data_IF_704372183057
#
_entry.id   IF_704372183057
#
_cell.length_a   1.000
_cell.length_b   1.000
_cell.length_c   1.000
_cell.angle_alpha   90.00
_cell.angle_beta   90.00
_cell.angle_gamma   90.00
#
_symmetry.space_group_name_H-M   'P 1'
#
loop_
_entity.id
_entity.type
_entity.pdbx_description
1 polymer ?
#
# COMPACT_ATOMS: atom_id res chain seq x y z
N UNK A 1 -4.03 -1.87 -9.77
CA UNK A 1 -4.28 -2.10 -8.20
C UNK A 1 -5.17 -3.21 -7.92
N UNK A 2 -4.50 -4.90 -7.68
CA UNK A 2 -5.87 -5.50 -7.36
C UNK A 2 -5.93 -5.42 -5.71
N UNK A 3 -7.22 -5.12 -5.42
CA UNK A 3 -7.64 -4.50 -4.50
C UNK A 3 -7.67 -6.04 -3.22
N UNK A 4 -7.81 -7.02 -4.27
CA UNK A 4 -7.17 -8.18 -3.15
C UNK A 4 -6.08 -8.53 -2.27
N UNK A 5 -5.16 -7.86 -3.05
CA UNK A 5 -4.18 -7.68 -2.71
C UNK A 5 -3.38 -6.63 -1.11
N UNK A 6 -5.09 -5.60 -1.82
CA UNK A 6 -4.47 -4.73 -0.94
C UNK A 6 -5.30 -5.09 0.35
N UNK A 7 -6.16 -5.86 0.27
CA UNK A 7 -7.11 -6.40 1.28
C UNK A 7 -5.57 -7.35 2.40
N UNK A 8 -5.65 -8.17 1.61
CA UNK A 8 -4.84 -9.31 2.39
C UNK A 8 -3.05 -8.72 2.71
N UNK A 9 -3.03 -7.64 2.08
CA UNK A 9 -1.64 -6.60 3.17
C UNK A 9 -2.07 -6.12 4.41
N UNK A 10 -3.63 -5.31 4.27
CA UNK A 10 -4.05 -4.65 5.40
C UNK A 10 -4.62 -5.48 6.15
N UNK A 11 -5.14 -6.73 5.96
CA UNK A 11 -6.05 -7.64 7.15
C UNK A 11 -4.96 -7.88 8.35
N UNK A 12 -4.19 -8.24 8.25
CA UNK A 12 -3.09 -8.46 9.53
C UNK A 12 -3.03 -6.82 10.50
N UNK A 13 -3.04 -5.75 9.64
CA UNK A 13 -2.74 -4.91 10.22
C UNK A 13 -4.16 -3.82 10.71
N UNK A 14 -5.26 -4.35 10.06
CA UNK A 14 -6.64 -3.71 10.35
C UNK A 14 -6.56 -3.63 11.97
N UNK A 15 -6.17 -4.85 12.59
CA UNK A 15 -6.13 -5.39 13.86
C UNK A 15 -5.88 -3.96 14.77
N UNK A 16 -4.59 -3.71 14.67
CA UNK A 16 -4.07 -2.84 15.09
C UNK A 16 -3.81 -1.02 14.97
N UNK A 17 -4.40 -1.27 13.35
CA UNK A 17 -5.23 0.13 13.12
C UNK A 17 -6.35 0.71 13.25
N UNK A 18 -7.30 0.33 13.58
CA UNK A 18 -8.20 0.31 14.70
C UNK A 18 -8.26 0.42 15.79
N UNK A 19 -7.24 -0.15 16.79
CA UNK A 19 -6.77 0.34 17.53
C UNK A 19 -5.96 1.41 18.16
N UNK A 20 -5.73 1.97 16.77
CA UNK A 20 -4.33 3.49 16.74
C UNK A 20 -5.50 4.42 17.02
N UNK A 21 -6.68 4.08 17.28
CA UNK A 21 -7.62 5.42 17.21
C UNK A 21 -8.14 5.21 18.86
N UNK A 22 -7.77 4.64 20.10
CA UNK A 22 -7.82 4.50 21.38
C UNK A 22 -6.81 4.28 22.21
N UNK A 23 -7.01 4.40 22.97
CA UNK A 23 -6.09 4.21 24.94
C UNK A 23 -4.95 3.40 24.06
N UNK A 24 -4.97 2.57 23.67
CA UNK A 24 -4.07 1.40 23.11
C UNK A 24 -3.22 1.52 21.90
N UNK A 25 -3.28 2.70 20.98
CA UNK A 25 -2.61 3.16 19.86
C UNK A 25 -1.47 2.76 20.25
N UNK A 26 -0.53 3.22 21.28
CA UNK A 26 1.00 3.63 21.44
C UNK A 26 1.77 1.84 21.33
N UNK A 27 0.84 0.97 22.37
CA UNK A 27 0.91 -0.37 22.26
C UNK A 27 1.07 -1.21 20.97
N UNK A 28 -0.54 -0.66 20.37
CA UNK A 28 -0.57 -1.25 19.29
C UNK A 28 0.60 -1.17 17.85
N UNK A 29 0.95 0.23 18.00
CA UNK A 29 2.27 1.10 16.95
C UNK A 29 3.41 -0.13 16.92
N UNK A 30 3.78 -0.16 18.62
CA UNK A 30 5.35 -0.68 18.74
C UNK A 30 5.00 -2.52 18.34
N UNK A 31 3.84 -2.91 18.59
CA UNK A 31 3.60 -4.13 18.31
C UNK A 31 3.88 -4.77 16.95
N UNK A 32 3.08 -3.67 16.20
CA UNK A 32 2.83 -3.90 14.18
C UNK A 32 4.34 -3.64 14.16
N UNK A 33 5.10 -1.85 14.48
CA UNK A 33 6.35 -1.87 14.05
C UNK A 33 7.17 -3.09 14.41
N UNK A 34 7.22 -3.62 15.93
CA UNK A 34 8.53 -4.99 15.49
C UNK A 34 7.94 -6.24 14.96
N UNK A 35 6.40 -6.60 14.21
CA UNK A 35 5.95 -7.64 14.01
C UNK A 35 5.93 -7.59 12.55
N UNK A 36 5.90 -6.34 11.83
CA UNK A 36 5.88 -6.15 10.21
C UNK A 36 7.05 -5.37 9.62
N UNK A 37 7.85 -4.31 10.59
CA UNK A 37 8.52 -3.81 10.44
C UNK A 37 8.25 -2.37 10.39
N UNK A 38 9.06 -1.19 10.47
CA UNK A 38 8.53 0.28 10.64
C UNK A 38 8.23 0.61 9.14
N UNK A 39 8.77 -0.02 8.23
CA UNK A 39 8.20 0.86 6.89
C UNK A 39 7.19 0.33 6.17
N UNK A 40 6.57 -1.45 7.04
CA UNK A 40 5.77 -1.36 6.11
C UNK A 40 4.76 -1.32 7.10
N UNK A 41 4.79 -1.18 8.31
CA UNK A 41 3.78 -0.40 8.88
C UNK A 41 3.00 1.23 8.80
N UNK A 42 3.97 2.39 8.45
CA UNK A 42 4.30 3.53 7.97
C UNK A 42 3.31 3.43 6.88
N UNK A 43 3.69 2.57 5.93
CA UNK A 43 2.46 2.44 4.69
C UNK A 43 1.53 2.09 4.98
N UNK A 44 1.37 1.02 6.02
CA UNK A 44 -0.34 0.39 5.87
C UNK A 44 -1.03 1.52 7.01
N UNK A 45 -0.34 2.56 7.60
CA UNK A 45 -0.55 3.56 8.52
C UNK A 45 -0.83 4.43 7.55
N UNK A 46 -0.18 5.04 6.52
CA UNK A 46 -0.73 6.03 5.50
C UNK A 46 -1.80 6.06 4.22
N UNK A 47 -1.66 4.52 3.96
CA UNK A 47 -2.84 4.03 3.07
C UNK A 47 -3.84 3.40 4.35
N UNK A 48 -3.96 3.63 5.09
CA UNK A 48 -5.28 3.18 5.97
C UNK A 48 -5.87 4.63 6.22
N UNK A 49 -4.94 6.02 6.78
CA UNK A 49 -5.38 7.28 6.98
C UNK A 49 -6.32 7.86 5.81
N UNK A 50 -6.33 7.30 4.35
CA UNK A 50 -6.78 7.75 3.24
C UNK A 50 -7.96 7.28 3.37
N UNK A 51 -8.14 5.96 3.68
CA UNK A 51 -9.35 4.97 3.52
C UNK A 51 -10.03 5.23 4.37
N UNK A 52 -9.76 5.16 5.90
CA UNK A 52 -10.40 5.49 6.81
C UNK A 52 -11.44 6.19 6.64
N UNK A 53 -11.29 7.96 6.22
CA UNK A 53 -12.54 8.81 6.34
C UNK A 53 -13.65 8.13 5.77
N UNK A 54 -13.21 7.34 4.12
CA UNK A 54 -13.85 6.62 3.51
C UNK A 54 -15.17 6.16 4.03
N UNK A 55 -14.25 5.16 4.74
CA UNK A 55 -15.10 3.54 5.63
C UNK A 55 -15.77 4.13 6.52
N UNK A 56 -15.44 5.14 7.54
CA UNK A 56 -16.22 6.14 8.61
C UNK A 56 -17.26 6.65 7.66
N UNK A 57 -17.18 7.38 6.78
CA UNK A 57 -18.09 7.59 5.94
C UNK A 57 -19.50 6.46 5.49
N UNK A 58 -19.46 5.43 5.42
CA UNK A 58 -19.38 4.32 5.06
C UNK A 58 -19.75 2.95 6.21
N UNK A 59 -21.08 3.05 6.77
CA UNK A 59 -21.25 2.56 8.31
C UNK A 59 -21.26 0.40 7.26
N UNK A 60 -21.57 0.73 6.18
CA UNK A 60 -21.44 -1.18 6.01
C UNK A 60 -19.84 -1.00 5.81
N UNK A 61 -19.14 -0.16 5.50
CA UNK A 61 -17.67 -0.60 5.47
C UNK A 61 -17.16 -0.51 6.39
N UNK A 62 -17.46 0.69 7.67
CA UNK A 62 -16.93 0.03 8.95
C UNK A 62 -17.38 -1.07 9.63
N UNK A 63 -18.25 -1.68 9.52
CA UNK A 63 -18.70 -2.66 9.81
C UNK A 63 -17.88 -3.74 9.63
N UNK A 64 -17.86 -4.44 8.01
CA UNK A 64 -16.88 -4.86 7.70
C UNK A 64 -15.32 -4.70 7.56
N UNK A 65 -14.98 -3.54 7.97
CA UNK A 65 -13.57 -3.53 8.75
C UNK A 65 -13.28 -3.98 9.78
N UNK A 66 -14.44 -3.75 10.96
CA UNK A 66 -14.16 -4.22 12.30
C UNK A 66 -13.95 -5.88 12.44
N UNK A 67 -15.23 -6.66 11.37
CA UNK A 67 -15.50 -7.82 11.60
C UNK A 67 -14.50 -8.34 10.58
N UNK A 68 -13.97 -8.07 9.94
CA UNK A 68 -12.44 -8.57 9.10
C UNK A 68 -11.44 -8.07 10.63
N UNK A 69 -10.93 -7.10 10.95
CA UNK A 69 -10.06 -6.74 12.65
C UNK A 69 -10.42 -7.39 13.65
N UNK A 70 -11.34 -8.51 13.59
CA UNK A 70 -11.78 -9.26 14.71
C UNK A 70 -11.72 -11.18 14.52
N UNK A 71 -11.72 -11.12 12.78
CA UNK A 71 -11.04 -12.30 12.46
C UNK A 71 -10.86 -12.01 10.79
N UNK A 72 -9.13 -11.67 11.22
CA UNK A 72 -8.45 -11.29 9.55
C UNK A 72 -8.37 -12.73 8.99
N UNK A 73 -8.38 -14.07 9.11
CA UNK A 73 -8.58 -15.19 8.53
C UNK A 73 -10.16 -15.40 7.74
N UNK A 74 -10.84 -14.81 8.12
CA UNK A 74 -12.14 -14.76 7.84
C UNK A 74 -12.47 -14.92 5.86
N UNK A 75 -12.75 -15.88 5.32
CA UNK A 75 -13.20 -15.45 3.86
C UNK A 75 -14.39 -14.94 3.69
N UNK A 76 -15.54 -14.93 3.80
CA UNK A 76 -16.38 -14.22 4.03
C UNK A 76 -16.51 -12.63 4.14
N UNK A 77 -16.25 -12.50 5.50
CA UNK A 77 -15.70 -11.21 6.14
C UNK A 77 -14.51 -10.25 5.39
N UNK A 78 -13.39 -10.77 5.18
CA UNK A 78 -12.32 -10.26 3.62
C UNK A 78 -13.41 -9.87 2.26
N UNK A 79 -13.62 -10.98 2.14
CA UNK A 79 -15.18 -10.60 0.51
C UNK A 79 -16.15 -9.53 0.60
N UNK A 80 -16.62 -9.66 2.20
CA UNK A 80 -17.28 -7.96 2.42
C UNK A 80 -16.93 -6.98 2.42
N UNK A 81 -15.85 -6.81 3.21
CA UNK A 81 -14.58 -5.64 3.08
C UNK A 81 -14.38 -5.42 1.76
N UNK A 82 -14.21 -6.63 0.63
CA UNK A 82 -13.67 -6.48 -0.56
C UNK A 82 -14.62 -5.49 -1.18
N UNK A 83 -15.96 -6.16 -1.68
CA UNK A 83 -17.18 -5.44 -1.93
C UNK A 83 -17.38 -4.08 -1.32
N UNK A 84 -17.26 -3.93 -0.14
CA UNK A 84 -17.07 -2.56 0.08
C UNK A 84 -16.07 -1.58 -0.56
N UNK A 85 -15.10 -1.75 -0.10
CA UNK A 85 -13.82 -0.98 -0.49
C UNK A 85 -13.38 -0.82 -2.18
N UNK A 86 -14.38 -2.03 -2.76
CA UNK A 86 -14.23 -1.44 -3.85
C UNK A 86 -15.23 -0.57 -4.64
N UNK A 87 -16.38 -0.74 -4.33
CA UNK A 87 -17.59 0.49 -4.40
C UNK A 87 -17.07 1.74 -3.88
N UNK A 88 -16.16 2.31 -3.12
CA UNK A 88 -16.14 3.07 -2.21
C UNK A 88 -14.72 3.77 -3.11
N UNK A 89 -13.60 3.00 -3.74
CA UNK A 89 -12.66 2.65 -4.74
C UNK A 89 -13.30 3.55 -6.09
N UNK A 90 -14.81 2.78 -6.58
CA UNK A 90 -14.64 3.15 -7.93
C UNK A 90 -15.29 4.42 -7.80
N UNK A 91 -16.08 4.85 -6.54
CA UNK A 91 -16.83 6.57 -6.46
C UNK A 91 -15.65 7.27 -6.30
N UNK A 92 -14.28 7.25 -6.14
CA UNK A 92 -13.09 7.76 -5.66
C UNK A 92 -11.64 7.30 -6.35
N UNK A 93 -11.46 7.69 -7.43
CA UNK A 93 -10.66 7.04 -8.19
C UNK A 93 -9.28 8.28 -7.00
N UNK A 94 -9.25 9.02 -7.24
CA UNK A 94 -8.46 10.09 -6.55
C UNK A 94 -7.78 9.26 -5.24
N UNK A 95 -9.19 8.46 -4.28
CA UNK A 95 -8.20 7.46 -3.14
C UNK A 95 -7.66 6.93 -3.89
N UNK A 96 -7.59 5.93 -4.90
CA UNK A 96 -7.08 4.91 -5.48
C UNK A 96 -5.71 5.39 -5.66
N UNK A 97 -5.86 6.32 -6.26
CA UNK A 97 -4.33 6.66 -7.06
C UNK A 97 -3.40 7.37 -5.57
N UNK A 98 -3.85 8.11 -4.37
CA UNK A 98 -3.21 8.52 -3.39
C UNK A 98 -2.58 7.13 -2.47
N UNK A 99 -3.45 5.89 -2.35
CA UNK A 99 -3.17 4.35 -2.02
C UNK A 99 -2.06 3.75 -2.77
N UNK A 100 -2.12 4.17 -4.16
CA UNK A 100 -1.23 3.37 -5.20
C UNK A 100 0.01 4.28 -5.11
N UNK A 101 0.13 5.61 -4.79
CA UNK A 101 1.27 6.27 -4.92
C UNK A 101 1.87 6.19 -3.32
N UNK A 102 1.21 5.95 -2.31
CA UNK A 102 1.55 5.70 -1.05
C UNK A 102 2.33 4.39 -0.59
N UNK A 103 2.14 3.20 -1.77
CA UNK A 103 2.18 1.71 -2.07
C UNK A 103 4.00 1.76 -2.62
N UNK A 104 3.34 2.50 -3.94
CA UNK A 104 5.22 3.12 -4.57
C UNK A 104 5.75 3.95 -4.05
N UNK A 105 5.86 4.54 -3.13
CA UNK A 105 6.89 5.55 -2.43
C UNK A 105 7.70 4.82 -1.38
N UNK A 106 8.05 3.33 -2.24
CA UNK A 106 9.81 2.97 -1.39
C UNK A 106 10.74 3.74 -2.87
N UNK A 107 10.40 5.45 -2.70
CA UNK A 107 11.94 6.14 -3.09
C UNK A 107 11.08 7.33 -3.35
N UNK A 108 12.35 8.08 -2.50
CA UNK A 108 11.65 9.70 -2.24
C UNK A 108 11.19 10.56 -1.28
N UNK A 109 11.51 10.74 -0.24
CA UNK A 109 11.37 11.87 0.86
C UNK A 109 10.65 12.82 -0.59
N UNK A 110 10.31 13.42 -0.32
CA UNK A 110 10.09 15.13 -0.58
C UNK A 110 10.30 15.10 -2.07
N UNK A 111 9.46 15.15 -3.01
CA UNK A 111 8.90 16.24 -4.08
C UNK A 111 7.43 16.62 -4.84
N UNK A 112 6.77 17.61 -4.80
CA UNK A 112 5.41 17.77 -5.68
C UNK A 112 6.25 18.12 -6.86
N UNK A 113 6.70 17.12 -7.37
CA UNK A 113 7.15 16.71 -8.94
C UNK A 113 5.85 15.70 -9.26
N UNK A 114 4.96 15.60 -9.98
CA UNK A 114 4.33 14.73 -11.26
C UNK A 114 5.31 13.76 -11.52
N UNK A 115 5.25 12.69 -10.90
CA UNK A 115 6.00 11.11 -10.92
C UNK A 115 4.83 10.37 -11.89
N UNK A 116 4.85 10.76 -12.98
CA UNK A 116 4.59 9.66 -14.33
C UNK A 116 5.35 8.56 -13.57
N UNK A 117 3.93 7.57 -13.05
CA UNK A 117 4.44 6.37 -13.39
C UNK A 117 4.43 6.01 -14.82
N UNK A 118 5.75 5.65 -15.58
CA UNK A 118 6.28 5.16 -16.15
C UNK A 118 6.45 3.81 -15.91
N UNK A 119 5.10 3.35 -16.37
CA UNK A 119 4.92 1.63 -16.62
C UNK A 119 5.37 1.43 -17.71
N UNK A 120 6.77 1.39 -18.04
CA UNK A 120 7.21 0.45 -19.21
C UNK A 120 6.80 -0.73 -19.38
N UNK A 121 5.78 -1.05 -19.93
CA UNK A 121 6.11 -2.84 -20.43
C UNK A 121 6.32 -2.14 -21.48
N UNK A 122 7.54 -2.29 -22.15
CA UNK A 122 8.06 -1.64 -23.73
C UNK A 122 9.44 -2.35 -23.65
N UNK A 123 9.94 -3.86 -23.89
CA UNK A 123 11.20 -4.12 -24.63
C UNK A 123 11.39 -2.94 -25.27
N UNK A 124 13.00 -1.99 -24.93
CA UNK A 124 12.96 -0.91 -26.00
C UNK A 124 12.96 0.53 -25.46
N UNK A 125 13.68 0.85 -24.20
CA UNK A 125 14.00 2.39 -24.04
C UNK A 125 15.04 3.13 -23.32
N UNK A 126 15.99 3.85 -24.20
CA UNK A 126 17.13 3.82 -24.01
C UNK A 126 17.32 4.93 -22.40
N UNK A 127 17.47 4.41 -20.80
CA UNK A 127 17.94 5.02 -20.26
C UNK A 127 18.75 6.04 -20.57
N UNK A 128 18.58 7.77 -20.50
CA UNK A 128 19.57 8.25 -20.37
C UNK A 128 19.44 9.41 -18.92
N UNK A 129 20.42 8.59 -18.01
CA UNK A 129 20.14 8.98 -16.59
C UNK A 129 21.46 9.21 -16.26
N UNK A 130 22.34 10.36 -15.91
CA UNK A 130 23.33 10.33 -15.45
C UNK A 130 23.54 9.71 -13.81
N UNK A 131 24.72 8.35 -13.71
CA UNK A 131 24.77 7.65 -13.07
C UNK A 131 25.96 8.90 -11.44
N UNK A 132 25.40 9.24 -10.30
CA UNK A 132 26.65 10.02 -9.57
C UNK A 132 26.23 9.47 -8.43
N UNK A 133 27.06 8.42 -7.96
CA UNK A 133 27.14 8.21 -6.29
C UNK A 133 26.32 6.74 -5.97
N UNK A 134 26.92 5.72 -5.91
CA UNK A 134 26.99 4.75 -5.48
C UNK A 134 25.64 3.82 -4.85
N UNK A 135 24.98 3.15 -5.81
CA UNK A 135 23.86 2.29 -5.28
C UNK A 135 23.59 1.21 -6.27
N UNK A 136 24.09 -0.25 -5.70
CA UNK A 136 23.98 -1.25 -7.16
C UNK A 136 22.45 -1.43 -7.10
N UNK A 137 21.72 -1.38 -7.94
CA UNK A 137 20.84 -1.92 -8.73
C UNK A 137 21.28 -3.83 -8.75
N UNK A 138 20.33 -4.66 -7.63
CA UNK A 138 19.86 -5.89 -8.01
C UNK A 138 18.94 -6.06 -9.11
N UNK A 139 19.52 -6.47 -10.39
CA UNK A 139 18.58 -7.43 -11.13
C UNK A 139 19.99 -7.72 -12.30
N UNK A 140 19.59 -9.12 -12.17
CA UNK A 140 20.34 -10.09 -12.96
C UNK A 140 20.22 -9.67 -14.70
N UNK A 141 21.69 -9.34 -14.98
CA UNK A 141 21.91 -8.65 -16.34
C UNK A 141 22.24 -9.86 -17.18
N UNK A 142 21.60 -10.65 -18.03
CA UNK A 142 21.95 -11.53 -19.16
C UNK A 142 22.19 -11.07 -20.38
N UNK A 143 23.24 -10.88 -20.76
CA UNK A 143 23.46 -10.13 -21.83
C UNK A 143 24.92 -9.80 -22.89
N UNK A 144 25.28 -10.83 -23.66
CA UNK A 144 26.55 -11.28 -24.06
C UNK A 144 26.88 -9.97 -25.03
N UNK A 145 28.17 -9.67 -24.55
CA UNK A 145 28.29 -8.32 -25.33
C UNK A 145 29.40 -8.57 -25.99
N UNK A 146 29.42 -9.16 -27.41
CA UNK A 146 30.00 -9.29 -28.77
C UNK A 146 30.91 -8.00 -28.86
N UNK A 147 31.96 -7.68 -28.92
CA UNK A 147 32.80 -6.74 -29.67
C UNK A 147 33.49 -7.22 -30.67
N UNK A 148 33.29 -6.07 -31.96
CA UNK A 148 33.77 -6.13 -33.25
C UNK A 148 35.41 -6.05 -33.18
#
# INVERSE_FOLDING_TARGET
MEINTLIAFLSPFLPFLLRLGGKAAETATESATKKFGAASWAKAQAVWAKLRPKVEAKESAQEAALDVANAPEDEDLQVALKVQLKKLLDQDEALVNAIVQILQADGSDGTPGIQIVQNVIGDDNPVIGQVTGGQIVFGAVKGNVTHG
#
